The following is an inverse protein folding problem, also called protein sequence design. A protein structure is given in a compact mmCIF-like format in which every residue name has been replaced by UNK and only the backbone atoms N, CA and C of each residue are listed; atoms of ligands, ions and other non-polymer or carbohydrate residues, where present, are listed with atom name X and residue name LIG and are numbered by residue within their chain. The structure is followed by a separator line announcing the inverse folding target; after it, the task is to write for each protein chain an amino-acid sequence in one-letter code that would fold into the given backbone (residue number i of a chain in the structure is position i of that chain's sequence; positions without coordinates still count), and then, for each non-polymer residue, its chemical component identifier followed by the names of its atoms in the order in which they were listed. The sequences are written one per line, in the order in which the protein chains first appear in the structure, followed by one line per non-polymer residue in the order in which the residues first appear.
data_IF_413014363709
#
_entry.id   IF_413014363709
#
_cell.length_a   1.000
_cell.length_b   1.000
_cell.length_c   1.000
_cell.angle_alpha   90.00
_cell.angle_beta   90.00
_cell.angle_gamma   90.00
#
_symmetry.space_group_name_H-M   'P 1'
#
loop_
_entity.id
_entity.type
_entity.pdbx_description
1 polymer ?
#
# COMPACT_ATOMS: atom_id res chain seq x y z
N UNK A 1 -12.32 -24.27 65.17
CA UNK A 1 -12.29 -23.02 64.72
C UNK A 1 -11.59 -22.80 63.35
N UNK A 2 -10.30 -23.87 62.98
CA UNK A 2 -9.72 -23.03 61.97
C UNK A 2 -10.22 -23.89 60.56
N UNK A 3 -10.57 -24.80 60.93
CA UNK A 3 -10.68 -25.83 59.45
C UNK A 3 -11.99 -25.75 58.72
N UNK A 4 -12.66 -24.61 59.11
CA UNK A 4 -13.90 -24.04 58.35
C UNK A 4 -13.51 -22.88 57.93
N UNK A 5 -12.53 -22.00 58.12
CA UNK A 5 -12.06 -20.72 57.12
C UNK A 5 -11.52 -21.18 55.75
N UNK A 6 -10.51 -22.23 56.47
CA UNK A 6 -9.79 -23.01 54.44
C UNK A 6 -10.93 -23.50 53.24
N UNK A 7 -11.92 -24.48 53.72
CA UNK A 7 -12.93 -24.33 53.39
C UNK A 7 -13.73 -23.39 52.50
N UNK A 8 -14.00 -22.30 52.86
CA UNK A 8 -14.59 -21.05 52.59
C UNK A 8 -13.97 -20.19 51.65
N UNK A 9 -12.74 -20.14 51.68
CA UNK A 9 -11.47 -19.77 50.86
C UNK A 9 -11.35 -20.43 49.89
N UNK A 10 -11.70 -21.67 49.64
CA UNK A 10 -11.33 -22.47 48.48
C UNK A 10 -12.87 -22.92 47.80
N UNK A 11 -14.08 -22.69 48.90
CA UNK A 11 -14.80 -22.76 47.51
C UNK A 11 -15.04 -21.51 47.30
N UNK A 12 -14.54 -20.31 48.10
CA UNK A 12 -14.90 -18.95 47.03
C UNK A 12 -13.93 -18.50 45.99
N UNK A 13 -13.02 -18.88 46.26
CA UNK A 13 -11.91 -18.81 44.73
C UNK A 13 -12.44 -20.09 43.70
N UNK A 14 -13.66 -20.84 44.25
CA UNK A 14 -13.98 -21.91 43.07
C UNK A 14 -15.14 -21.78 42.79
N UNK A 15 -15.70 -20.61 43.20
CA UNK A 15 -17.00 -19.89 42.77
C UNK A 15 -16.92 -18.89 42.48
N UNK A 16 -15.61 -18.02 42.17
CA UNK A 16 -14.95 -16.97 41.39
C UNK A 16 -14.09 -16.92 40.38
N UNK A 17 -13.84 -18.11 40.25
CA UNK A 17 -13.69 -18.54 38.65
C UNK A 17 -15.58 -18.85 38.41
N UNK A 18 -15.70 -17.70 37.79
CA UNK A 18 -16.97 -17.31 37.16
C UNK A 18 -16.61 -18.23 35.96
N UNK A 19 -17.77 -18.87 35.39
CA UNK A 19 -17.77 -19.64 33.81
C UNK A 19 -17.28 -18.11 32.36
N UNK A 20 -15.91 -17.76 33.07
CA UNK A 20 -15.34 -17.09 32.15
C UNK A 20 -15.85 -17.75 30.50
N UNK A 21 -16.41 -17.49 29.55
CA UNK A 21 -16.36 -17.75 28.42
C UNK A 21 -15.46 -18.24 27.85
N UNK A 22 -15.09 -18.72 27.23
CA UNK A 22 -14.25 -19.20 25.93
C UNK A 22 -13.64 -18.39 24.82
N UNK A 23 -12.79 -17.55 24.27
CA UNK A 23 -13.24 -16.97 23.38
C UNK A 23 -12.94 -17.86 22.24
N UNK A 24 -13.65 -17.67 21.17
CA UNK A 24 -14.28 -18.55 20.05
C UNK A 24 -12.69 -18.09 18.73
N UNK A 25 -12.76 -16.44 19.00
CA UNK A 25 -11.45 -16.33 17.93
C UNK A 25 -10.85 -14.96 18.11
N UNK A 26 -10.14 -14.82 17.71
CA UNK A 26 -9.37 -13.32 18.55
C UNK A 26 -9.25 -13.05 17.07
N UNK A 27 -9.66 -11.02 17.88
CA UNK A 27 -9.82 -10.24 16.48
C UNK A 27 -8.90 -9.22 16.68
N UNK A 28 -9.38 -8.08 15.75
CA UNK A 28 -8.53 -6.23 16.24
C UNK A 28 -9.65 -5.55 15.45
N UNK A 29 -9.69 -4.34 16.08
CA UNK A 29 -10.46 -3.50 15.88
C UNK A 29 -10.07 -2.97 14.78
N UNK A 30 -10.89 -2.76 13.66
CA UNK A 30 -10.33 -1.52 12.06
C UNK A 30 -10.95 -0.40 12.10
N UNK A 31 -11.86 0.20 12.87
CA UNK A 31 -12.29 1.51 13.18
C UNK A 31 -11.13 2.46 13.84
N UNK A 32 -11.15 3.79 13.79
CA UNK A 32 -10.37 4.63 14.53
C UNK A 32 -11.14 4.79 15.87
N UNK A 33 -12.64 4.66 15.99
CA UNK A 33 -12.65 4.47 17.45
C UNK A 33 -14.24 3.51 17.38
N UNK A 34 -14.22 2.18 18.24
CA UNK A 34 -15.14 1.21 18.64
C UNK A 34 -15.72 1.48 20.27
N UNK A 35 -16.81 1.52 20.23
CA UNK A 35 -17.60 1.65 21.77
C UNK A 35 -17.86 0.26 22.59
N UNK A 36 -17.31 0.06 23.32
CA UNK A 36 -17.75 -1.17 23.59
C UNK A 36 -18.88 -1.16 24.49
N UNK A 37 -20.03 -1.99 24.08
CA UNK A 37 -21.62 -1.74 24.81
C UNK A 37 -21.71 -2.77 26.05
N UNK A 38 -22.59 -2.27 27.02
CA UNK A 38 -23.10 -2.93 28.05
C UNK A 38 -24.25 -4.16 27.35
N UNK A 39 -24.43 -3.69 26.54
CA UNK A 39 -25.74 -4.40 25.87
C UNK A 39 -25.50 -4.10 24.37
N UNK A 40 -26.10 -4.88 23.32
CA UNK A 40 -26.64 -4.83 21.76
C UNK A 40 -27.83 -4.29 21.91
N UNK A 41 -28.73 -3.63 22.90
CA UNK A 41 -29.59 -3.00 22.65
C UNK A 41 -29.50 -1.50 22.23
N UNK A 42 -30.72 -0.76 21.76
CA UNK A 42 -31.16 0.75 21.86
C UNK A 42 -30.59 1.91 22.93
N UNK A 43 -30.84 1.11 23.57
CA UNK A 43 -30.67 1.86 25.35
C UNK A 43 -29.56 0.83 25.94
N UNK A 44 -28.52 1.53 26.01
CA UNK A 44 -26.76 1.06 26.08
C UNK A 44 -26.00 2.02 26.83
N UNK A 45 -25.02 1.66 27.52
CA UNK A 45 -24.11 2.51 28.18
C UNK A 45 -22.78 2.18 27.41
N UNK A 46 -22.24 3.55 27.29
CA UNK A 46 -20.64 2.71 26.55
C UNK A 46 -19.96 2.16 27.95
N UNK A 47 -19.03 1.83 28.12
CA UNK A 47 -17.93 0.70 28.91
C UNK A 47 -16.30 1.17 29.07
N UNK A 48 -16.49 1.10 27.73
CA UNK A 48 -14.83 1.47 27.20
C UNK A 48 -14.78 1.89 25.83
N UNK A 49 -14.35 2.54 25.30
CA UNK A 49 -13.59 3.20 23.87
C UNK A 49 -12.38 2.44 23.11
N UNK A 50 -12.13 1.71 22.48
CA UNK A 50 -11.39 1.15 21.77
C UNK A 50 -10.73 1.71 20.29
N UNK A 51 -9.35 1.58 20.06
CA UNK A 51 -8.85 2.28 18.86
C UNK A 51 -8.47 1.19 18.11
N UNK A 52 -8.19 2.00 16.65
CA UNK A 52 -7.98 0.49 15.57
C UNK A 52 -6.54 -0.21 16.67
N UNK A 53 -6.39 -1.49 16.05
CA UNK A 53 -5.76 -2.40 15.81
C UNK A 53 -5.55 -2.88 17.39
N UNK A 54 -6.59 -2.57 18.34
CA UNK A 54 -6.90 -3.39 19.40
C UNK A 54 -7.05 -4.58 19.73
N UNK A 55 -6.42 -5.63 20.30
CA UNK A 55 -6.85 -7.32 19.99
C UNK A 55 -8.09 -7.20 20.95
N UNK A 56 -9.20 -7.90 20.72
CA UNK A 56 -9.80 -8.64 21.66
C UNK A 56 -10.39 -9.91 21.48
N UNK A 57 -10.38 -10.84 22.19
CA UNK A 57 -11.12 -12.20 22.49
C UNK A 57 -12.45 -11.87 22.32
N UNK A 58 -13.18 -12.40 20.86
CA UNK A 58 -14.25 -12.77 20.55
C UNK A 58 -14.67 -13.71 21.49
N UNK A 59 -16.14 -13.79 22.29
CA UNK A 59 -16.83 -14.91 23.19
C UNK A 59 -17.76 -15.08 22.28
N UNK A 60 -18.67 -14.51 21.86
CA UNK A 60 -20.04 -15.10 21.56
C UNK A 60 -20.07 -13.97 19.57
N UNK A 61 -20.81 -14.58 18.70
CA UNK A 61 -21.25 -14.16 17.58
C UNK A 61 -22.61 -14.06 17.87
N UNK A 62 -23.52 -13.06 17.79
CA UNK A 62 -24.90 -13.05 17.56
C UNK A 62 -25.42 -11.88 16.41
N UNK A 63 -25.73 -12.47 15.57
CA UNK A 63 -26.00 -11.13 14.26
C UNK A 63 -25.24 -9.89 13.84
N UNK A 64 -24.91 -8.69 13.65
CA UNK A 64 -24.56 -7.78 13.69
C UNK A 64 -23.71 -7.36 14.82
N UNK A 65 -24.01 -8.24 15.99
CA UNK A 65 -23.22 -8.11 17.30
C UNK A 65 -22.06 -9.54 17.90
N UNK A 66 -21.11 -8.78 18.39
CA UNK A 66 -19.97 -9.96 18.73
C UNK A 66 -20.20 -9.29 20.37
N UNK A 67 -20.05 -9.96 21.43
CA UNK A 67 -19.79 -10.50 22.46
C UNK A 67 -18.38 -10.57 22.70
N UNK A 68 -17.34 -9.13 23.16
CA UNK A 68 -15.92 -9.42 23.23
C UNK A 68 -15.28 -9.67 24.19
N UNK A 69 -14.03 -9.66 25.00
CA UNK A 69 -13.33 -9.11 26.17
C UNK A 69 -11.84 -8.95 25.55
N UNK A 70 -11.68 -7.64 26.37
CA UNK A 70 -10.37 -6.57 25.98
C UNK A 70 -9.42 -7.12 26.61
N UNK A 71 -8.44 -6.41 26.38
CA UNK A 71 -6.70 -7.08 27.09
C UNK A 71 -7.06 -7.07 28.54
N UNK A 72 -7.22 -5.84 29.18
CA UNK A 72 -7.63 -5.31 30.24
C UNK A 72 -9.28 -6.33 31.27
N UNK A 73 -9.49 -7.19 30.20
CA UNK A 73 -10.28 -8.05 30.94
C UNK A 73 -12.21 -7.51 30.61
N UNK A 74 -12.19 -6.18 30.20
CA UNK A 74 -14.04 -6.21 29.86
C UNK A 74 -14.21 -6.54 29.04
N UNK A 75 -15.90 -6.86 29.64
CA UNK A 75 -16.61 -7.67 28.41
C UNK A 75 -18.19 -6.99 27.99
N UNK A 76 -18.33 -7.13 26.87
CA UNK A 76 -19.22 -6.01 26.31
C UNK A 76 -19.21 -6.48 24.78
N UNK A 77 -20.17 -5.93 24.15
CA UNK A 77 -20.99 -5.88 22.84
C UNK A 77 -20.38 -4.60 21.83
N UNK A 78 -19.86 -5.67 20.47
CA UNK A 78 -19.43 -4.48 19.61
C UNK A 78 -19.84 -4.72 18.62
N UNK A 79 -20.16 -3.78 17.17
CA UNK A 79 -20.48 -4.22 16.35
C UNK A 79 -19.17 -5.25 15.30
N UNK A 80 -19.95 -6.14 15.10
CA UNK A 80 -18.84 -7.47 14.25
C UNK A 80 -17.50 -6.84 12.99
N UNK A 81 -18.91 -5.93 12.37
CA UNK A 81 -18.24 -5.71 10.71
C UNK A 81 -16.99 -4.71 11.34
N UNK A 82 -16.52 -4.54 12.52
CA UNK A 82 -15.69 -3.59 13.26
C UNK A 82 -14.58 -4.18 14.06
N UNK A 83 -14.79 -5.53 13.44
CA UNK A 83 -13.76 -7.08 13.96
C UNK A 83 -12.97 -7.27 12.93
N UNK A 84 -11.57 -7.46 12.54
CA UNK A 84 -10.88 -8.47 11.85
C UNK A 84 -10.62 -9.46 12.20
N UNK A 85 -10.89 -10.52 11.94
CA UNK A 85 -10.20 -12.13 12.25
C UNK A 85 -8.28 -11.78 12.46
N UNK A 86 -7.67 -12.95 13.31
CA UNK A 86 -6.30 -12.52 13.59
C UNK A 86 -5.65 -12.68 12.85
N UNK A 87 -6.01 -13.79 11.13
CA UNK A 87 -4.97 -14.50 10.48
C UNK A 87 -5.04 -12.83 9.31
N UNK A 88 -6.56 -11.90 9.11
CA UNK A 88 -6.29 -11.49 8.04
C UNK A 88 -5.40 -9.98 8.39
N UNK A 89 -5.82 -9.62 10.31
CA UNK A 89 -4.64 -8.60 10.59
C UNK A 89 -3.34 -8.89 10.59
N UNK A 90 -2.92 -9.91 11.29
CA UNK A 90 -1.58 -10.32 10.62
C UNK A 90 -0.92 -10.43 9.18
N UNK A 91 -1.84 -11.06 8.29
CA UNK A 91 -0.99 -10.66 7.11
C UNK A 91 -1.18 -9.29 6.29
N UNK A 92 -1.68 -8.55 6.80
CA UNK A 92 -2.27 -7.31 6.39
C UNK A 92 -0.88 -5.82 7.29
N UNK A 93 -0.19 -6.50 8.44
CA UNK A 93 0.63 -6.31 9.05
C UNK A 93 2.00 -6.75 9.11
N UNK A 94 1.70 -8.15 8.32
CA UNK A 94 2.87 -8.55 7.27
C UNK A 94 2.98 -7.97 5.88
N UNK A 95 2.21 -7.36 5.27
CA UNK A 95 2.66 -6.75 4.23
C UNK A 95 3.06 -5.31 4.61
N UNK A 96 2.44 -4.79 5.83
CA UNK A 96 2.98 -3.25 6.07
C UNK A 96 4.37 -3.38 6.18
N UNK A 97 4.98 -4.25 6.96
CA UNK A 97 6.75 -4.86 7.59
C UNK A 97 7.19 -5.03 5.81
N UNK A 98 6.43 -5.61 5.03
CA UNK A 98 7.80 -5.73 3.81
C UNK A 98 7.49 -4.46 2.57
N UNK A 99 7.00 -3.26 2.85
CA UNK A 99 7.09 -2.24 2.63
C UNK A 99 7.88 -1.11 3.05
N UNK A 100 8.25 -1.49 3.98
CA UNK A 100 8.87 -0.95 4.85
C UNK A 100 10.73 -0.90 4.23
N UNK A 101 10.49 -1.69 3.51
CA UNK A 101 12.24 -1.61 2.49
C UNK A 101 11.90 -1.61 0.87
N UNK A 102 10.51 -1.21 0.58
CA UNK A 102 10.34 -0.80 -0.69
C UNK A 102 10.62 0.51 -0.72
N UNK A 103 10.52 0.63 -2.02
CA UNK A 103 10.64 2.82 -2.86
C UNK A 103 9.39 2.69 -3.03
N UNK A 104 8.96 3.86 -2.24
CA UNK A 104 7.56 4.54 -2.60
C UNK A 104 7.78 4.91 -4.35
N UNK A 105 6.83 5.13 -4.97
CA UNK A 105 6.68 5.18 -6.67
C UNK A 105 5.60 6.41 -6.73
N UNK A 106 4.69 6.65 -5.87
CA UNK A 106 4.10 7.96 -5.66
C UNK A 106 3.30 8.11 -4.54
N UNK A 107 3.05 9.36 -3.51
CA UNK A 107 2.41 9.98 -2.94
C UNK A 107 1.39 10.67 -3.45
N UNK A 108 0.10 10.18 -2.82
CA UNK A 108 -1.18 10.00 -3.15
C UNK A 108 -2.50 10.35 -2.13
N UNK A 109 -3.48 10.66 -2.34
CA UNK A 109 -4.87 10.49 -1.09
C UNK A 109 -6.12 9.62 -2.08
N UNK A 110 -6.93 9.28 -1.10
CA UNK A 110 -8.10 8.89 -1.54
C UNK A 110 -9.29 10.15 -1.71
N UNK A 111 -9.30 9.64 -2.99
CA UNK A 111 -10.31 10.77 -3.87
C UNK A 111 -11.79 10.06 -3.28
N UNK A 112 -11.95 9.61 -2.97
CA UNK A 112 -13.40 9.10 -2.28
C UNK A 112 -12.63 7.73 -1.23
N UNK A 113 -13.77 7.60 -0.17
CA UNK A 113 -14.16 6.20 0.84
C UNK A 113 -13.76 4.81 -0.23
N UNK A 114 -12.71 4.67 -0.06
CA UNK A 114 -11.97 3.25 -0.50
C UNK A 114 -11.95 2.22 1.08
N UNK A 115 -12.17 1.12 0.08
CA UNK A 115 -11.88 -0.43 0.94
C UNK A 115 -10.22 -0.57 0.90
N UNK A 116 -9.38 -0.92 1.86
CA UNK A 116 -8.25 -1.17 1.79
C UNK A 116 -8.59 -2.62 1.55
N UNK A 117 -8.03 -3.80 0.59
CA UNK A 117 -8.14 -5.01 0.45
C UNK A 117 -6.87 -5.67 0.98
N UNK A 118 -6.35 -7.17 1.50
CA UNK A 118 -5.40 -8.03 1.56
C UNK A 118 -4.63 -7.98 -0.20
N UNK A 119 -5.67 -8.59 -0.94
CA UNK A 119 -5.36 -8.34 -2.34
C UNK A 119 -5.77 -7.91 -3.32
N UNK A 120 -6.04 -7.86 -5.08
CA UNK A 120 -5.83 -6.92 -5.53
C UNK A 120 -7.23 -7.30 -6.63
N UNK A 121 -8.20 -7.44 -5.70
CA UNK A 121 -9.59 -8.00 -5.92
C UNK A 121 -10.72 -7.74 -5.05
N UNK A 122 -11.96 -7.61 -5.79
CA UNK A 122 -12.78 -7.04 -5.09
C UNK A 122 -13.98 -7.87 -3.75
N UNK A 123 -13.60 -9.46 -3.86
CA UNK A 123 -14.04 -10.19 -2.94
C UNK A 123 -12.59 -10.00 -2.13
N UNK A 124 -11.93 -10.11 -1.69
CA UNK A 124 -10.27 -10.17 -1.48
C UNK A 124 -10.69 -9.73 0.50
N UNK A 125 -10.18 -9.99 0.97
CA UNK A 125 -10.57 -9.87 2.76
C UNK A 125 -10.15 -8.09 3.23
N UNK A 126 -11.42 -7.53 3.47
CA UNK A 126 -10.83 -5.69 3.56
C UNK A 126 -9.93 -5.86 5.40
N UNK A 127 -8.80 -4.87 5.16
CA UNK A 127 -8.14 -4.53 6.00
C UNK A 127 -9.07 -2.82 6.62
N UNK A 128 -9.93 -2.83 6.16
CA UNK A 128 -10.42 -1.06 6.61
C UNK A 128 -10.75 -0.31 5.50
N UNK A 129 -11.26 0.77 6.01
CA UNK A 129 -11.60 1.86 5.16
C UNK A 129 -10.79 2.76 5.33
N UNK A 130 -9.92 3.17 3.70
CA UNK A 130 -9.73 4.88 3.74
C UNK A 130 -10.58 5.71 3.27
N UNK A 131 -10.71 6.81 4.23
CA UNK A 131 -12.08 7.82 3.92
C UNK A 131 -11.14 8.87 2.82
N UNK A 132 -11.79 9.84 2.42
CA UNK A 132 -11.89 11.09 1.54
C UNK A 132 -10.71 11.74 2.04
N UNK A 133 -9.77 12.29 1.29
CA UNK A 133 -8.64 12.78 1.46
C UNK A 133 -7.94 12.30 1.89
N UNK A 134 -7.95 11.39 2.79
CA UNK A 134 -6.77 10.68 3.34
C UNK A 134 -5.58 10.02 2.69
N UNK A 135 -4.14 10.89 2.94
CA UNK A 135 -3.40 10.45 2.31
C UNK A 135 -3.03 9.00 2.42
N UNK A 136 -1.77 8.44 1.26
CA UNK A 136 -1.25 7.41 0.91
C UNK A 136 0.04 7.22 -0.06
N UNK A 137 0.65 6.52 -0.08
CA UNK A 137 2.11 6.20 -0.62
C UNK A 137 1.82 4.61 -1.42
N UNK A 138 2.53 5.06 -2.85
CA UNK A 138 1.79 3.75 -3.90
C UNK A 138 2.99 3.10 -3.69
N UNK A 139 2.96 1.75 -4.09
CA UNK A 139 4.52 0.64 -3.92
C UNK A 139 4.58 -0.15 -5.58
N UNK A 140 3.08 -0.26 -6.01
CA UNK A 140 2.72 -1.02 -6.98
C UNK A 140 1.34 -1.26 -7.50
N UNK A 141 1.21 -1.31 -8.70
CA UNK A 141 0.00 -1.72 -9.24
C UNK A 141 -0.32 -2.79 -10.22
N UNK A 142 -1.36 -3.18 -10.14
CA UNK A 142 -2.16 -4.68 -10.87
C UNK A 142 -3.37 -4.21 -11.57
N UNK A 143 -3.30 -4.72 -12.67
CA UNK A 143 -4.30 -4.90 -13.43
C UNK A 143 -4.99 -6.50 -13.33
N UNK A 144 -6.24 -6.36 -12.80
CA UNK A 144 -6.99 -7.62 -12.39
C UNK A 144 -8.52 -7.29 -13.28
N UNK A 145 -8.74 -8.52 -14.12
CA UNK A 145 -9.96 -8.37 -14.39
C UNK A 145 -11.18 -8.43 -13.60
N UNK A 146 -12.24 -8.27 -13.64
CA UNK A 146 -13.57 -7.88 -13.25
C UNK A 146 -14.43 -9.04 -13.32
N UNK A 147 -14.64 -9.98 -12.44
CA UNK A 147 -15.42 -11.17 -12.21
C UNK A 147 -16.61 -11.05 -12.00
N UNK A 148 -17.17 -10.99 -13.03
CA UNK A 148 -18.79 -10.51 -12.71
C UNK A 148 -19.45 -12.13 -12.28
N UNK A 149 -19.48 -11.99 -11.02
CA UNK A 149 -20.40 -12.48 -10.42
C UNK A 149 -21.46 -12.39 -10.67
N UNK A 150 -22.99 -12.48 -11.32
CA UNK A 150 -24.36 -12.48 -11.50
C UNK A 150 -24.64 -11.42 -12.43
N UNK A 151 -24.79 -11.95 -13.36
CA UNK A 151 -25.61 -11.80 -14.80
C UNK A 151 -25.48 -12.25 -15.75
N UNK A 152 -27.11 -13.03 -15.65
CA UNK A 152 -27.13 -13.89 -16.76
C UNK A 152 -27.96 -13.25 -17.75
N UNK A 153 -27.26 -12.91 -18.57
CA UNK A 153 -27.47 -11.91 -20.35
C UNK A 153 -26.07 -12.48 -21.19
N UNK A 154 -26.64 -13.10 -22.05
CA UNK A 154 -25.45 -13.55 -22.94
C UNK A 154 -24.87 -12.17 -23.36
N UNK A 155 -23.30 -12.16 -23.33
CA UNK A 155 -22.90 -11.27 -23.93
C UNK A 155 -23.03 -11.04 -25.45
N UNK A 156 -24.09 -9.99 -26.03
CA UNK A 156 -23.88 -9.41 -27.35
C UNK A 156 -23.15 -7.70 -27.69
N UNK A 157 -21.91 -8.25 -27.72
CA UNK A 157 -20.72 -7.19 -27.80
C UNK A 157 -19.39 -7.64 -27.62
N UNK A 158 -17.94 -7.34 -28.34
CA UNK A 158 -16.92 -7.97 -28.96
C UNK A 158 -16.46 -6.63 -27.81
N UNK A 159 -16.55 -6.49 -26.49
CA UNK A 159 -16.23 -5.20 -25.30
C UNK A 159 -14.65 -6.42 -24.76
N UNK A 160 -13.89 -6.04 -24.47
CA UNK A 160 -12.51 -6.51 -23.49
C UNK A 160 -13.85 -6.97 -22.13
N UNK A 161 -13.12 -8.13 -21.19
CA UNK A 161 -13.84 -7.67 -20.37
C UNK A 161 -13.19 -6.79 -19.21
N UNK A 162 -13.72 -6.13 -18.42
CA UNK A 162 -13.83 -4.65 -17.88
C UNK A 162 -12.52 -5.29 -16.74
N UNK A 163 -11.44 -4.41 -16.41
CA UNK A 163 -10.58 -4.86 -16.12
C UNK A 163 -10.61 -3.89 -14.72
N UNK A 164 -9.74 -3.72 -13.60
CA UNK A 164 -9.68 -2.76 -12.86
C UNK A 164 -8.08 -2.80 -12.40
N UNK A 165 -7.81 -1.59 -12.25
CA UNK A 165 -6.11 -1.13 -11.83
C UNK A 165 -6.55 -0.85 -10.31
N UNK A 166 -5.94 -1.32 -9.54
CA UNK A 166 -5.52 -1.84 -8.49
C UNK A 166 -3.55 -1.18 -7.90
N UNK A 167 -4.12 -0.18 -6.96
CA UNK A 167 -2.54 0.12 -6.50
C UNK A 167 -2.17 -0.60 -4.97
N UNK A 168 -1.41 -1.41 -4.56
CA UNK A 168 -0.66 -1.51 -3.26
C UNK A 168 -0.03 -0.11 -2.87
N UNK A 169 -0.78 -0.02 -1.35
CA UNK A 169 -0.88 1.36 -0.70
C UNK A 169 -0.03 1.12 0.43
N UNK A 170 0.31 2.12 1.25
CA UNK A 170 0.12 2.46 2.84
C UNK A 170 -0.31 3.44 2.99
N UNK A 171 -0.86 3.28 4.21
CA UNK A 171 -1.55 4.48 4.71
C UNK A 171 -2.21 4.69 6.18
N UNK A 172 -1.10 5.63 6.71
CA UNK A 172 -0.41 5.26 8.23
C UNK A 172 -0.18 3.70 8.75
N UNK A 173 -0.47 3.32 9.46
CA UNK A 173 -0.01 1.85 10.06
C UNK A 173 -1.10 1.11 9.47
N UNK A 174 -1.60 1.27 8.30
CA UNK A 174 -2.24 0.39 7.03
C UNK A 174 -1.39 0.35 5.76
N UNK A 175 -1.15 -1.18 5.26
CA UNK A 175 -0.94 -1.82 4.06
C UNK A 175 -1.88 -2.59 3.29
N UNK A 176 -2.16 -2.70 2.18
CA UNK A 176 -3.03 -3.40 1.10
C UNK A 176 -3.28 -2.46 -0.45
N UNK A 177 -4.11 -3.29 -0.93
CA UNK A 177 -5.04 -2.92 -2.09
C UNK A 177 -6.04 -1.97 -2.83
N UNK A 178 -6.38 -1.12 -2.56
CA UNK A 178 -7.21 0.13 -3.53
C UNK A 178 -7.75 0.33 -4.66
N UNK A 179 -8.70 0.49 -5.31
CA UNK A 179 -9.39 0.44 -6.31
C UNK A 179 -8.17 1.93 -6.93
N UNK A 180 -6.91 1.85 -8.19
CA UNK A 180 -6.73 2.73 -8.24
C UNK A 180 -7.44 4.31 -8.96
N UNK A 181 -8.59 3.85 -9.38
CA UNK A 181 -10.32 4.91 -9.86
C UNK A 181 -10.18 5.85 -9.02
N UNK A 182 -9.73 5.55 -7.20
CA UNK A 182 -10.31 6.20 -5.96
C UNK A 182 -9.27 6.60 -5.79
N UNK A 183 -7.72 6.98 -6.12
CA UNK A 183 -6.92 6.83 -5.77
C UNK A 183 -6.24 8.43 -6.39
N UNK A 184 -6.44 9.89 -6.27
CA UNK A 184 -5.65 10.88 -6.81
C UNK A 184 -4.12 10.53 -6.07
N UNK A 185 -3.24 11.13 -7.26
CA UNK A 185 -1.88 10.99 -7.14
C UNK A 185 -1.26 12.67 -7.35
N UNK A 186 -0.54 13.04 -6.11
CA UNK A 186 -0.02 14.12 -6.00
C UNK A 186 1.66 14.20 -6.38
N UNK A 187 2.04 14.54 -7.40
CA UNK A 187 3.65 15.30 -7.78
C UNK A 187 3.57 16.48 -6.92
N UNK A 188 4.85 16.32 -6.52
CA UNK A 188 5.34 17.31 -5.31
C UNK A 188 5.50 18.68 -6.31
N UNK A 189 4.83 19.97 -5.22
CA UNK A 189 4.95 20.82 -6.17
C UNK A 189 5.77 21.58 -7.03
N UNK A 190 7.06 21.49 -6.77
CA UNK A 190 8.45 21.58 -7.22
C UNK A 190 8.19 21.16 -9.07
N UNK A 191 7.44 20.03 -9.35
CA UNK A 191 7.25 19.57 -10.41
C UNK A 191 5.94 19.85 -11.19
N UNK A 192 5.30 20.38 -10.62
CA UNK A 192 3.71 20.74 -10.96
C UNK A 192 3.54 21.52 -12.26
N UNK A 193 4.41 22.35 -13.21
CA UNK A 193 4.71 23.05 -14.37
C UNK A 193 5.04 22.09 -15.63
N UNK A 194 5.35 20.36 -14.92
CA UNK A 194 6.03 19.94 -15.71
C UNK A 194 5.22 18.65 -16.07
N UNK A 195 4.03 18.47 -14.81
CA UNK A 195 2.82 17.54 -14.79
C UNK A 195 1.97 17.42 -15.70
N UNK A 196 1.46 18.67 -16.07
CA UNK A 196 0.12 19.54 -16.33
C UNK A 196 -0.11 18.73 -17.98
N UNK A 197 0.49 18.15 -18.98
CA UNK A 197 -0.08 17.77 -20.03
C UNK A 197 0.38 16.24 -20.15
N UNK A 198 0.89 15.46 -18.53
CA UNK A 198 1.06 14.34 -18.84
C UNK A 198 0.81 13.58 -17.28
N UNK A 199 -0.10 12.45 -17.59
CA UNK A 199 -0.39 11.19 -16.60
C UNK A 199 1.04 10.33 -15.71
N UNK A 200 0.80 11.95 -15.24
CA UNK A 200 2.39 11.01 -14.00
C UNK A 200 1.98 10.30 -12.89
N UNK A 201 2.98 9.28 -12.83
CA UNK A 201 2.19 7.87 -12.11
C UNK A 201 3.32 7.41 -10.76
N UNK A 202 4.91 7.96 -11.24
CA UNK A 202 5.68 7.85 -9.82
C UNK A 202 7.08 8.94 -10.41
N UNK A 203 7.44 9.04 -9.09
CA UNK A 203 8.49 10.32 -9.19
C UNK A 203 9.55 9.80 -7.76
N UNK A 204 11.03 9.85 -8.17
CA UNK A 204 11.62 9.15 -7.66
C UNK A 204 12.75 10.36 -7.34
N UNK A 205 13.29 10.68 -5.92
CA UNK A 205 14.42 11.56 -5.91
C UNK A 205 15.97 10.61 -6.12
N UNK A 206 16.45 10.80 -7.33
CA UNK A 206 17.51 10.88 -7.66
C UNK A 206 18.73 10.79 -7.06
N UNK A 207 19.05 12.18 -6.29
CA UNK A 207 19.84 12.67 -5.56
C UNK A 207 19.21 14.22 -5.05
N UNK A 208 19.73 15.02 -4.06
CA UNK A 208 19.77 16.30 -3.95
C UNK A 208 21.56 17.49 -4.55
N UNK A 209 21.04 18.20 -4.70
CA UNK A 209 22.11 19.47 -5.65
C UNK A 209 21.72 21.07 -4.01
N UNK A 210 22.74 21.34 -3.86
CA UNK A 210 22.83 22.62 -3.26
C UNK A 210 23.02 24.08 -4.27
N UNK A 211 21.26 24.55 -3.41
CA UNK A 211 21.03 25.81 -4.15
C UNK A 211 20.91 27.15 -3.00
N UNK A 212 22.19 27.92 -2.89
CA UNK A 212 21.95 28.76 -1.08
C UNK A 212 21.85 27.51 0.10
N UNK A 213 20.87 27.34 0.87
CA UNK A 213 21.10 26.83 1.76
C UNK A 213 20.03 25.50 1.62
N UNK A 214 19.27 25.63 0.37
CA UNK A 214 18.54 24.62 0.17
C UNK A 214 18.93 23.44 -0.31
N UNK A 215 18.75 21.88 0.09
CA UNK A 215 18.78 20.65 -0.71
C UNK A 215 17.37 20.49 -1.62
N UNK A 216 17.77 20.80 -2.93
CA UNK A 216 16.92 20.55 -4.10
C UNK A 216 17.05 19.57 -4.90
N UNK A 217 15.84 18.56 -4.77
CA UNK A 217 15.73 17.07 -5.05
C UNK A 217 16.24 17.03 -6.70
N UNK A 218 16.47 16.30 -7.80
CA UNK A 218 16.51 15.92 -8.73
C UNK A 218 15.33 14.95 -8.46
N UNK A 219 15.23 14.84 -9.74
CA UNK A 219 14.01 13.69 -9.71
C UNK A 219 13.87 12.82 -10.92
N UNK A 220 13.81 11.50 -10.75
CA UNK A 220 12.96 10.35 -12.11
C UNK A 220 11.88 10.29 -11.98
N UNK A 221 10.97 11.17 -13.14
CA UNK A 221 9.45 11.22 -13.07
C UNK A 221 8.98 9.62 -14.09
N UNK A 222 8.06 9.28 -13.72
CA UNK A 222 7.34 8.27 -14.86
C UNK A 222 5.87 8.68 -15.53
N UNK A 223 5.81 8.82 -16.56
CA UNK A 223 4.32 9.07 -17.04
C UNK A 223 3.32 7.65 -17.43
N UNK A 224 2.33 7.89 -17.69
CA UNK A 224 1.84 6.73 -18.51
C UNK A 224 0.56 7.84 -19.88
N UNK A 225 1.40 7.22 -20.85
CA UNK A 225 0.88 8.00 -22.07
C UNK A 225 -0.39 6.18 -23.30
N UNK A 226 -1.56 6.95 -23.57
CA UNK A 226 -1.35 5.90 -25.11
C UNK A 226 -2.54 4.64 -24.30
N UNK A 227 -2.01 3.90 -23.61
CA UNK A 227 -2.08 2.70 -23.27
C UNK A 227 -2.12 2.58 -21.25
N UNK A 228 -3.22 1.41 -21.00
CA UNK A 228 -2.91 1.32 -19.61
C UNK A 228 -2.62 0.18 -18.99
N UNK A 229 -1.96 -0.30 -20.10
CA UNK A 229 -1.51 -2.09 -19.70
C UNK A 229 -0.21 -1.87 -19.15
N UNK A 230 0.02 -0.94 -19.29
CA UNK A 230 1.87 -1.05 -18.68
C UNK A 230 1.51 0.04 -17.55
N UNK A 231 2.48 -0.28 -16.13
CA UNK A 231 2.39 1.11 -15.21
C UNK A 231 2.92 2.24 -15.55
N UNK A 232 3.94 2.63 -16.76
CA UNK A 232 4.56 3.52 -17.66
C UNK A 232 4.98 3.21 -18.80
N UNK A 233 4.81 4.39 -19.59
CA UNK A 233 4.93 4.31 -21.00
C UNK A 233 6.74 5.10 -21.54
N UNK A 234 6.32 6.27 -20.22
CA UNK A 234 7.51 7.22 -20.73
C UNK A 234 8.50 7.26 -19.62
N UNK A 235 9.34 7.78 -19.55
CA UNK A 235 9.91 8.46 -18.37
C UNK A 235 10.97 10.18 -18.96
N UNK A 236 10.94 10.23 -17.67
CA UNK A 236 11.74 11.82 -17.89
C UNK A 236 12.83 12.16 -16.59
N UNK A 237 13.74 12.47 -16.85
CA UNK A 237 14.82 13.25 -15.67
C UNK A 237 14.53 14.85 -15.69
N UNK A 238 14.50 15.12 -14.39
CA UNK A 238 14.37 16.23 -14.39
C UNK A 238 16.05 16.85 -12.82
N UNK A 239 17.06 17.45 -13.54
CA UNK A 239 18.11 18.33 -13.12
C UNK A 239 18.06 19.40 -11.95
N UNK A 240 18.75 19.81 -11.87
CA UNK A 240 17.91 21.49 -11.15
C UNK A 240 19.62 22.13 -11.73
N UNK A 241 19.53 23.44 -12.33
CA UNK A 241 20.03 24.42 -12.63
C UNK A 241 20.40 25.73 -12.09
N UNK A 242 21.49 25.11 -10.76
CA UNK A 242 21.92 26.14 -10.23
C UNK A 242 22.13 27.41 -10.48
N UNK A 243 22.73 27.90 -11.62
CA UNK A 243 22.40 29.23 -12.09
C UNK A 243 21.48 29.65 -12.55
N UNK A 244 20.53 29.25 -12.85
CA UNK A 244 18.51 29.83 -13.32
C UNK A 244 17.93 29.31 -12.14
N UNK A 245 17.81 28.62 -11.03
CA UNK A 245 17.09 28.64 -10.25
C UNK A 245 15.64 27.70 -11.00
N UNK A 246 16.19 26.58 -11.68
CA UNK A 246 14.81 26.15 -12.54
C UNK A 246 15.51 24.71 -12.83
N UNK A 247 14.15 23.98 -12.78
CA UNK A 247 14.42 22.47 -13.45
C UNK A 247 14.81 22.44 -14.81
N UNK A 248 15.43 21.14 -15.34
CA UNK A 248 15.75 21.14 -16.72
C UNK A 248 15.96 19.81 -17.18
N UNK A 249 14.75 19.43 -18.24
CA UNK A 249 15.07 17.84 -18.64
C UNK A 249 15.68 17.46 -19.70
N UNK A 250 16.92 16.41 -18.40
CA UNK A 250 18.43 16.33 -18.95
C UNK A 250 17.96 14.76 -19.64
N UNK A 251 16.97 14.04 -19.44
CA UNK A 251 16.71 13.30 -20.06
C UNK A 251 15.33 12.62 -20.36
N UNK A 252 14.80 12.25 -21.76
CA UNK A 252 13.63 11.72 -21.66
C UNK A 252 13.79 10.32 -22.64
N UNK A 253 12.89 9.70 -22.17
CA UNK A 253 12.86 8.14 -23.12
C UNK A 253 11.11 7.58 -23.35
N UNK A 254 10.92 7.48 -24.49
CA UNK A 254 9.08 7.23 -24.50
C UNK A 254 9.44 5.58 -24.98
N UNK A 255 8.09 5.07 -25.40
CA UNK A 255 8.00 3.86 -26.15
C UNK A 255 7.89 2.69 -25.61
N UNK A 256 8.18 3.10 -23.71
CA UNK A 256 8.39 1.42 -22.91
C UNK A 256 7.36 0.89 -22.33
N UNK A 257 7.40 -0.23 -22.23
CA UNK A 257 6.76 -1.45 -21.50
C UNK A 257 7.07 -1.67 -19.74
N UNK A 258 6.82 -0.63 -19.57
CA UNK A 258 7.33 -0.61 -18.28
C UNK A 258 6.18 -0.96 -16.93
N UNK A 259 6.92 -1.27 -16.27
CA UNK A 259 6.33 -2.27 -14.76
C UNK A 259 6.91 -1.70 -13.54
N UNK A 260 6.11 -1.77 -12.26
CA UNK A 260 6.28 -1.35 -11.02
C UNK A 260 7.12 -2.30 -10.71
N UNK A 261 8.31 -2.29 -9.46
CA UNK A 261 8.99 -0.97 -9.18
C UNK A 261 9.84 -0.27 -10.06
N UNK A 262 10.02 1.09 -9.99
CA UNK A 262 11.05 1.79 -10.61
C UNK A 262 11.97 1.71 -8.96
N UNK A 263 13.15 1.31 -9.17
CA UNK A 263 14.22 1.31 -8.02
C UNK A 263 15.28 2.19 -8.42
N UNK A 264 16.07 2.91 -7.55
CA UNK A 264 16.50 4.06 -7.51
C UNK A 264 18.13 3.96 -6.07
N UNK A 265 19.14 3.17 -6.22
CA UNK A 265 20.05 3.33 -5.54
C UNK A 265 21.32 3.45 -6.21
N UNK A 266 22.52 4.31 -5.02
CA UNK A 266 23.26 4.94 -4.83
C UNK A 266 24.63 3.98 -5.38
N UNK A 267 25.72 4.33 -5.95
CA UNK A 267 26.93 3.32 -5.93
C UNK A 267 27.79 4.81 -6.01
N UNK A 268 28.93 4.78 -4.94
CA UNK A 268 30.02 5.73 -5.11
C UNK A 268 29.63 6.86 -5.61
N UNK A 269 28.10 7.37 -4.76
CA UNK A 269 28.03 8.54 -4.79
C UNK A 269 27.19 9.32 -6.29
N UNK A 270 27.06 8.14 -6.97
CA UNK A 270 26.54 7.87 -7.96
C UNK A 270 24.86 7.50 -8.18
N UNK A 271 23.71 8.06 -8.21
CA UNK A 271 22.28 7.72 -8.47
C UNK A 271 22.26 7.17 -9.81
N UNK A 272 22.24 5.67 -9.43
CA UNK A 272 21.64 4.83 -10.69
C UNK A 272 20.24 4.11 -10.49
N UNK A 273 19.43 4.51 -11.58
CA UNK A 273 17.45 4.13 -11.32
C UNK A 273 17.73 2.74 -12.79
N UNK A 274 16.53 2.02 -12.21
CA UNK A 274 16.66 0.85 -13.03
C UNK A 274 15.35 0.70 -12.85
N UNK A 275 14.54 0.28 -14.33
CA UNK A 275 13.28 0.42 -15.17
C UNK A 275 12.78 -0.91 -15.64
N UNK A 276 12.37 -1.78 -14.70
CA UNK A 276 10.96 -3.12 -15.33
C UNK A 276 10.50 -2.98 -16.39
N UNK A 277 11.37 -3.39 -17.35
CA UNK A 277 10.75 -3.77 -19.01
C UNK A 277 10.52 -4.79 -19.47
N UNK A 278 9.36 -4.90 -20.62
CA UNK A 278 9.04 -6.33 -21.30
C UNK A 278 9.10 -5.66 -22.76
N UNK A 279 9.84 -6.28 -23.69
CA UNK A 279 10.30 -6.11 -25.02
C UNK A 279 8.71 -6.97 -25.91
N UNK A 280 8.97 -6.69 -27.30
CA UNK A 280 7.44 -6.75 -27.91
C UNK A 280 7.82 -8.82 -28.25
N UNK A 281 8.42 -9.28 -27.63
CA UNK A 281 8.47 -10.95 -27.62
C UNK A 281 8.12 -11.14 -25.99
N UNK A 282 7.20 -9.97 -25.02
CA UNK A 282 6.92 -10.89 -23.88
C UNK A 282 8.72 -10.57 -22.64
N UNK A 283 9.79 -10.46 -23.17
CA UNK A 283 10.89 -11.14 -22.27
C UNK A 283 10.87 -9.70 -21.35
N UNK A 284 11.54 -10.09 -20.20
CA UNK A 284 11.55 -9.55 -18.89
C UNK A 284 12.59 -8.94 -18.94
N UNK A 285 13.59 -7.67 -18.79
CA UNK A 285 14.83 -7.18 -18.62
C UNK A 285 14.63 -6.13 -17.58
N UNK A 286 15.77 -5.43 -16.95
CA UNK A 286 15.91 -4.45 -16.73
C UNK A 286 16.65 -3.34 -17.22
N UNK A 287 16.13 -2.28 -17.56
CA UNK A 287 17.06 -1.42 -17.97
C UNK A 287 17.41 0.18 -17.16
N UNK A 288 19.03 -0.27 -16.65
CA UNK A 288 19.89 0.20 -16.00
C UNK A 288 20.70 1.69 -16.31
N UNK A 289 20.20 2.74 -16.02
CA UNK A 289 21.21 4.43 -15.93
C UNK A 289 21.57 4.70 -14.79
N UNK A 290 22.50 5.37 -15.14
CA UNK A 290 23.25 6.18 -14.10
C UNK A 290 23.05 7.64 -14.33
N UNK A 291 23.27 8.63 -13.50
CA UNK A 291 23.11 9.97 -13.77
C UNK A 291 24.50 10.66 -13.11
N UNK A 292 25.06 10.67 -14.28
CA UNK A 292 26.81 11.22 -14.08
C UNK A 292 26.53 13.04 -13.78
N UNK A 293 26.26 13.74 -13.01
CA UNK A 293 26.45 15.22 -12.55
C UNK A 293 24.64 15.04 -13.18
N UNK A 294 24.85 15.98 -14.03
CA UNK A 294 23.38 16.69 -15.01
C UNK A 294 22.95 14.98 -15.93
N UNK A 295 24.04 14.76 -16.03
CA UNK A 295 23.68 13.47 -17.21
C UNK A 295 23.39 12.53 -17.60
N UNK A 296 21.85 11.99 -17.73
CA UNK A 296 21.93 10.19 -17.90
C UNK A 296 22.46 9.50 -18.33
N UNK A 297 23.21 8.32 -18.55
CA UNK A 297 23.79 7.50 -19.33
C UNK A 297 23.32 6.01 -18.79
N UNK A 298 23.26 5.15 -20.03
CA UNK A 298 22.44 4.19 -20.38
C UNK A 298 23.58 3.40 -19.34
N UNK A 299 23.49 2.39 -18.88
CA UNK A 299 24.53 1.45 -18.40
C UNK A 299 24.52 0.18 -19.10
N UNK A 300 23.28 -0.45 -19.30
CA UNK A 300 23.13 -1.92 -19.72
C UNK A 300 22.00 -1.95 -19.56
N UNK A 301 21.51 -3.53 -19.60
CA UNK A 301 20.84 -4.70 -19.06
C UNK A 301 20.99 -5.35 -18.34
N UNK A 302 20.18 -6.13 -17.97
CA UNK A 302 20.04 -7.26 -16.74
C UNK A 302 18.93 -8.16 -17.44
N UNK A 303 18.85 -9.66 -17.76
CA UNK A 303 17.72 -10.01 -17.77
C UNK A 303 16.97 -10.42 -16.29
N UNK A 304 15.44 -10.70 -16.87
CA UNK A 304 14.62 -10.73 -15.76
C UNK A 304 14.17 -9.45 -14.81
N UNK A 305 13.50 -9.62 -13.72
CA UNK A 305 13.05 -8.36 -13.27
C UNK A 305 13.44 -8.62 -11.05
N UNK A 306 13.96 -9.63 -10.91
CA UNK A 306 14.95 -10.43 -9.90
C UNK A 306 16.59 -9.83 -9.34
N UNK A 307 17.50 -9.88 -10.08
CA UNK A 307 18.42 -9.29 -10.43
C UNK A 307 18.46 -8.06 -9.84
N UNK A 308 19.28 -7.68 -9.03
CA UNK A 308 19.78 -6.20 -8.38
C UNK A 308 21.42 -6.12 -8.78
N UNK A 309 21.94 -6.81 -9.25
CA UNK A 309 23.49 -6.64 -10.14
C UNK A 309 23.29 -5.53 -11.33
N UNK A 310 24.53 -4.82 -11.16
CA UNK A 310 24.91 -4.14 -12.43
C UNK A 310 25.07 -4.81 -13.64
N UNK A 311 24.35 -4.40 -14.85
CA UNK A 311 24.83 -4.85 -15.83
C UNK A 311 26.41 -4.90 -15.91
N UNK A 312 26.76 -6.52 -16.77
CA UNK A 312 28.03 -6.86 -17.30
C UNK A 312 28.88 -5.35 -18.19
N UNK A 313 29.63 -5.22 -18.19
CA UNK A 313 30.55 -4.33 -18.74
C UNK A 313 30.32 -5.22 -20.72
N UNK A 314 29.52 -4.37 -21.33
CA UNK A 314 29.64 -4.89 -22.67
C UNK A 314 31.25 -4.50 -23.38
N UNK A 315 32.07 -5.02 -23.18
CA UNK A 315 33.28 -4.65 -24.00
C UNK A 315 32.78 -4.31 -25.14
N UNK A 316 32.62 -3.41 -25.83
CA UNK A 316 32.51 -2.82 -27.37
C UNK A 316 33.83 -3.81 -28.35
N UNK A 317 32.98 -4.71 -28.74
CA UNK A 317 33.92 -4.96 -29.80
C UNK A 317 34.15 -3.92 -30.97
N UNK A 318 35.69 -3.09 -31.25
CA UNK A 318 35.87 -2.38 -32.11
C UNK A 318 35.86 -3.47 -33.04
N UNK A 319 34.96 -3.63 -34.07
CA UNK A 319 34.89 -4.11 -35.23
C UNK A 319 34.78 -3.14 -36.46
#
# INVERSE_FOLDING_TARGET
MVVLAAGAVVYFRWIHKGNRETPIEVAYVISPSLDLLDTPAVVHRTLEVMKYGDRVDVLRKAGSWAKVRTSDGAEGWVITKELLPSAIYEAGQKLLASLAKEQVQASGHAELAVNIHLEPRRDAPELGLLTEGQPLEVFDRRIVERSTASSSVKPASSSPPAADAWYLVRAGSRAGWVLGRMVSLDPPQALSQYTVDYNTVAWLVLNTVKDGNNDVPQYLVADREGTVDFDFTHIRVFTWWVKRHRYVTSFVKSGLQGHFPITVQHVNNVPYFRLRLVDEKGRKFQAVYGLFDTIVRPIGTVDGWESTAMPAKTSRKQD
#
